data_IF_863139286139
#
_entry.id   IF_863139286139
#
_cell.length_a   1.000
_cell.length_b   1.000
_cell.length_c   1.000
_cell.angle_alpha   90.00
_cell.angle_beta   90.00
_cell.angle_gamma   90.00
#
_symmetry.space_group_name_H-M   'P 1'
#
loop_
_entity.id
_entity.type
_entity.pdbx_description
1 polymer ?
#
# COMPACT_ATOMS: atom_id res chain seq x y z
N UNK A 1 -0.13 -2.04 14.97
CA UNK A 1 0.51 -1.89 13.18
C UNK A 1 -0.42 -3.36 13.37
N UNK A 2 -0.99 -4.06 13.32
CA UNK A 2 -1.90 -5.64 13.51
C UNK A 2 -3.20 -4.74 12.96
N UNK A 3 -3.90 -3.96 13.83
CA UNK A 3 -4.59 -3.22 14.08
C UNK A 3 -5.19 -2.18 12.72
N UNK A 4 -4.14 -1.82 11.95
CA UNK A 4 -3.99 -1.69 10.77
C UNK A 4 -3.92 -2.01 9.62
N UNK A 5 -4.41 -3.15 9.87
CA UNK A 5 -3.64 -4.18 8.66
C UNK A 5 -5.10 -4.11 8.62
N UNK A 6 -5.27 -4.25 6.51
CA UNK A 6 -6.32 -4.51 5.70
C UNK A 6 -6.11 -5.51 4.61
N UNK A 7 -6.70 -6.33 4.41
CA UNK A 7 -6.30 -7.84 3.38
C UNK A 7 -7.70 -7.40 2.11
N UNK A 8 -6.97 -7.75 1.05
CA UNK A 8 -8.10 -8.46 -0.09
C UNK A 8 -7.60 -9.55 -0.82
N UNK A 9 -8.43 -10.23 -1.09
CA UNK A 9 -8.29 -11.64 -2.07
C UNK A 9 -9.01 -11.24 -3.51
N UNK A 10 -8.19 -11.22 -4.66
CA UNK A 10 -8.92 -11.10 -6.05
C UNK A 10 -8.68 -12.20 -6.91
N UNK A 11 -9.49 -12.49 -7.71
CA UNK A 11 -9.00 -13.51 -9.22
C UNK A 11 -9.15 -12.50 -10.37
N UNK A 12 -7.86 -12.61 -11.17
CA UNK A 12 -7.71 -11.86 -12.40
C UNK A 12 -8.64 -12.27 -13.17
N UNK A 13 -9.49 -11.79 -13.88
CA UNK A 13 -10.22 -11.95 -14.99
C UNK A 13 -9.75 -11.76 -16.24
N UNK A 14 -9.96 -12.07 -17.19
CA UNK A 14 -9.57 -11.85 -18.50
C UNK A 14 -10.11 -10.03 -18.98
N UNK A 15 -10.93 -9.46 -18.76
CA UNK A 15 -11.16 -8.06 -18.98
C UNK A 15 -10.41 -7.07 -18.18
N UNK A 16 -9.54 -7.60 -17.27
CA UNK A 16 -7.85 -6.81 -17.07
C UNK A 16 -6.54 -7.20 -17.67
N UNK A 17 -7.34 -7.79 -18.72
CA UNK A 17 -5.46 -8.10 -19.43
C UNK A 17 -5.15 -7.30 -20.32
N UNK A 18 -3.64 -6.93 -20.91
CA UNK A 18 -3.24 -6.71 -21.85
C UNK A 18 -3.17 -7.28 -23.08
N UNK A 19 -2.50 -6.79 -24.09
CA UNK A 19 -2.04 -7.57 -25.48
C UNK A 19 -1.28 -9.24 -25.18
N UNK A 20 -0.67 -9.08 -23.78
CA UNK A 20 0.29 -10.50 -23.84
C UNK A 20 -0.59 -11.31 -22.60
N UNK A 21 -1.81 -10.88 -22.34
CA UNK A 21 -2.68 -11.83 -21.56
C UNK A 21 -2.20 -11.72 -20.27
N UNK A 22 -1.05 -10.74 -19.63
CA UNK A 22 -0.90 -9.90 -18.64
C UNK A 22 -2.03 -9.17 -17.74
N UNK A 23 -2.05 -9.18 -16.46
CA UNK A 23 -3.00 -8.22 -15.89
C UNK A 23 -1.96 -6.81 -16.13
N UNK A 24 -3.11 -5.64 -16.65
CA UNK A 24 -2.18 -4.24 -16.33
C UNK A 24 -2.01 -3.87 -15.10
N UNK A 25 -0.69 -2.91 -15.10
CA UNK A 25 0.10 -2.49 -13.81
C UNK A 25 -1.15 -1.74 -13.50
N UNK A 26 -1.91 -0.44 -13.78
CA UNK A 26 -2.89 -0.09 -13.92
C UNK A 26 -3.89 -0.51 -12.95
N UNK A 27 -4.15 -1.94 -13.36
CA UNK A 27 -5.35 -2.71 -12.51
C UNK A 27 -5.03 -3.30 -11.28
N UNK A 28 -3.73 -3.39 -11.11
CA UNK A 28 -2.83 -3.38 -10.03
C UNK A 28 -2.47 -2.25 -8.92
N UNK A 29 -2.22 -1.25 -9.43
CA UNK A 29 -2.48 0.07 -8.72
C UNK A 29 -3.58 0.92 -8.10
N UNK A 30 -4.67 0.68 -9.11
CA UNK A 30 -5.96 1.24 -8.77
C UNK A 30 -6.86 -0.38 -7.90
N UNK A 31 -6.17 -1.17 -7.40
CA UNK A 31 -6.76 -1.95 -6.87
C UNK A 31 -6.23 -1.66 -5.19
N UNK A 32 -4.46 -1.60 -5.44
CA UNK A 32 -3.80 -1.36 -4.47
C UNK A 32 -4.62 0.56 -3.93
N UNK A 33 -4.37 1.26 -4.37
CA UNK A 33 -4.99 2.66 -4.29
C UNK A 33 -6.53 2.22 -3.41
N UNK A 34 -7.22 1.67 -3.93
CA UNK A 34 -8.70 1.01 -3.29
C UNK A 34 -8.58 0.68 -1.69
N UNK A 35 -7.64 -0.08 -1.62
CA UNK A 35 -7.43 -1.03 -0.70
C UNK A 35 -6.67 0.02 0.13
N UNK A 36 -5.73 0.92 0.08
CA UNK A 36 -4.95 1.83 0.78
C UNK A 36 -6.51 2.74 1.29
N UNK A 37 -7.03 3.16 0.37
CA UNK A 37 -7.82 4.70 0.76
C UNK A 37 -9.04 3.93 2.00
N UNK A 38 -9.38 2.76 1.49
CA UNK A 38 -10.21 1.99 2.43
C UNK A 38 -9.52 2.17 3.91
N UNK A 39 -8.35 1.62 4.14
CA UNK A 39 -7.33 1.54 5.46
C UNK A 39 -6.97 2.84 5.57
N UNK A 40 -7.03 3.90 5.12
CA UNK A 40 -6.48 4.78 6.05
C UNK A 40 -7.80 5.79 5.94
N UNK A 41 -9.13 5.78 5.48
CA UNK A 41 -10.34 6.09 6.26
C UNK A 41 -10.76 5.18 7.42
N UNK A 42 -10.43 4.44 7.52
CA UNK A 42 -10.84 4.01 8.57
C UNK A 42 -9.78 4.08 9.85
N UNK A 43 -8.77 4.10 9.51
CA UNK A 43 -7.87 4.78 10.40
C UNK A 43 -7.75 5.73 11.22
N UNK A 44 -7.91 6.81 9.82
CA UNK A 44 -8.04 8.43 10.54
C UNK A 44 -9.21 8.66 10.77
N UNK A 45 -10.37 7.86 10.67
CA UNK A 45 -12.01 8.05 10.81
C UNK A 45 -12.36 9.48 9.92
N UNK A 46 -11.36 9.50 8.54
CA UNK A 46 -11.96 10.73 7.56
C UNK A 46 -11.47 10.47 6.59
N UNK A 47 -11.79 11.64 5.72
CA UNK A 47 -11.41 11.16 4.58
C UNK A 47 -9.90 11.62 3.94
N UNK A 48 -9.09 10.99 3.67
CA UNK A 48 -7.77 10.78 3.65
C UNK A 48 -7.75 11.39 1.58
N UNK A 49 -6.46 12.41 1.72
CA UNK A 49 -6.12 13.00 0.29
C UNK A 49 -4.46 12.60 -0.10
N UNK A 50 -4.69 11.48 -1.30
CA UNK A 50 -3.33 11.23 -1.32
C UNK A 50 -2.59 12.01 -1.91
N UNK A 51 -1.71 11.92 -1.39
CA UNK A 51 -0.36 13.52 -2.16
C UNK A 51 0.83 12.62 -2.69
N UNK A 52 1.03 11.40 -2.74
CA UNK A 52 2.56 10.53 -3.38
C UNK A 52 1.99 8.72 -3.41
N UNK A 53 2.72 8.63 -4.50
CA UNK A 53 2.36 7.12 -4.66
C UNK A 53 3.94 6.54 -5.43
N UNK A 54 4.42 5.29 -4.67
CA UNK A 54 5.91 5.18 -5.25
C UNK A 54 5.52 3.42 -5.15
N UNK A 55 6.04 3.16 -5.86
CA UNK A 55 6.12 1.56 -6.24
C UNK A 55 6.64 1.02 -6.85
N UNK A 56 7.31 -0.24 -6.15
CA UNK A 56 8.27 -1.37 -6.55
C UNK A 56 7.85 -2.19 -7.17
N UNK A 57 8.04 -2.57 -8.18
CA UNK A 57 7.71 -3.87 -9.19
C UNK A 57 8.86 -4.97 -9.18
N UNK A 58 8.48 -5.95 -8.96
CA UNK A 58 9.15 -6.82 -8.79
C UNK A 58 8.73 -8.32 -10.01
N UNK A 59 9.64 -9.30 -10.62
CA UNK A 59 9.91 -9.74 -11.78
C UNK A 59 8.74 -10.23 -12.30
N UNK A 60 7.92 -11.05 -11.42
CA UNK A 60 6.75 -11.94 -11.22
C UNK A 60 5.40 -11.42 -12.26
N UNK A 61 5.54 -11.74 -13.08
CA UNK A 61 4.08 -10.55 -13.73
C UNK A 61 2.37 -11.47 -13.45
N UNK A 62 1.62 -10.70 -13.33
CA UNK A 62 0.14 -11.01 -13.08
C UNK A 62 -0.48 -11.88 -14.20
N UNK A 63 -0.97 -13.17 -14.09
CA UNK A 63 -1.58 -13.67 -15.36
C UNK A 63 -3.08 -13.89 -15.19
N UNK A 64 -3.88 -14.19 -16.06
CA UNK A 64 -5.52 -14.32 -16.30
C UNK A 64 -5.18 -15.32 -15.26
N UNK A 65 -6.43 -15.38 -14.69
CA UNK A 65 -6.91 -16.45 -13.41
C UNK A 65 -5.94 -16.61 -12.36
N UNK A 66 -4.92 -15.86 -12.32
CA UNK A 66 -4.40 -16.09 -10.85
C UNK A 66 -4.88 -15.46 -9.67
N UNK A 67 -4.92 -15.99 -8.66
CA UNK A 67 -5.08 -14.95 -7.21
C UNK A 67 -4.35 -14.33 -6.97
N UNK A 68 -5.22 -12.65 -6.55
CA UNK A 68 -4.13 -11.83 -6.23
C UNK A 68 -4.63 -11.07 -4.40
N UNK A 69 -3.30 -11.30 -4.00
CA UNK A 69 -3.58 -11.11 -2.68
C UNK A 69 -3.09 -9.77 -2.19
N UNK A 70 -3.68 -8.78 -1.60
CA UNK A 70 -3.52 -7.31 -1.55
C UNK A 70 -3.81 -7.69 0.35
N UNK A 71 -2.11 -6.50 0.95
CA UNK A 71 -2.89 -6.46 2.31
C UNK A 71 -1.79 -5.31 2.05
N UNK A 72 -2.70 -4.18 3.71
CA UNK A 72 -2.19 -3.00 3.63
C UNK A 72 -1.76 -2.85 5.03
N UNK A 73 -1.26 -2.23 5.55
CA UNK A 73 -0.72 -1.24 6.63
C UNK A 73 -0.71 -0.26 6.85
N UNK A 74 -0.68 0.40 7.50
CA UNK A 74 -0.15 1.89 8.26
C UNK A 74 0.83 1.51 8.61
N UNK A 75 2.04 2.04 7.81
CA UNK A 75 3.55 2.14 8.45
C UNK A 75 4.32 2.96 8.96
N UNK A 76 3.89 3.88 9.11
CA UNK A 76 4.07 5.48 9.67
C UNK A 76 3.20 6.18 9.98
N UNK A 77 3.17 7.06 11.19
CA UNK A 77 2.10 8.03 10.80
C UNK A 77 3.23 9.81 11.44
N UNK A 78 2.91 10.29 11.19
CA UNK A 78 3.48 11.87 11.78
C UNK A 78 2.27 13.03 11.43
N UNK A 79 1.82 13.66 12.25
CA UNK A 79 1.22 14.88 12.37
C UNK A 79 -0.20 14.58 11.95
N UNK A 80 -0.41 14.95 10.41
CA UNK A 80 -1.78 14.82 9.76
C UNK A 80 -1.18 13.89 8.42
N UNK A 81 -0.15 13.14 8.59
CA UNK A 81 0.47 12.27 7.68
C UNK A 81 0.64 10.98 7.42
N UNK A 82 0.32 10.05 7.22
CA UNK A 82 0.45 8.65 7.17
C UNK A 82 1.05 8.14 6.16
N UNK A 83 1.97 7.35 6.12
CA UNK A 83 2.41 6.14 4.76
C UNK A 83 2.16 4.62 5.24
N UNK A 84 1.33 4.22 4.13
CA UNK A 84 0.75 2.75 3.83
C UNK A 84 1.53 2.76 2.93
N UNK A 85 1.67 0.98 3.34
CA UNK A 85 2.45 0.14 2.30
C UNK A 85 1.21 -0.81 1.88
N UNK A 86 1.03 -1.12 0.65
CA UNK A 86 0.60 -2.39 0.23
C UNK A 86 1.09 -3.38 -0.24
N UNK A 87 0.96 -4.45 -0.36
CA UNK A 87 1.82 -5.82 -0.40
C UNK A 87 1.19 -6.56 -1.43
N UNK A 88 1.77 -6.87 -2.44
CA UNK A 88 0.91 -7.57 -3.65
C UNK A 88 1.45 -8.86 -3.80
N UNK A 89 0.50 -9.88 -3.60
CA UNK A 89 1.39 -11.17 -3.79
C UNK A 89 0.24 -12.17 -4.72
N UNK A 90 1.31 -13.11 -5.62
CA UNK A 90 0.37 -13.73 -6.15
C UNK A 90 0.26 -15.33 -5.74
N UNK A 91 -0.71 -15.71 -5.22
CA UNK A 91 -0.71 -17.21 -4.87
C UNK A 91 -1.24 -18.38 -5.55
N UNK A 92 -0.39 -19.42 -5.10
CA UNK A 92 -0.88 -20.46 -6.47
C UNK A 92 -1.63 -21.47 -5.57
N UNK A 93 -2.94 -21.39 -6.00
CA UNK A 93 -4.00 -22.37 -4.88
C UNK A 93 -3.97 -23.87 -4.94
N UNK A 94 -2.61 -24.19 -5.97
CA UNK A 94 -2.86 -25.52 -5.22
C UNK A 94 -1.71 -25.91 -4.51
N UNK A 95 -0.61 -24.79 -4.31
CA UNK A 95 0.69 -25.62 -3.43
C UNK A 95 0.23 -24.10 -2.39
N UNK A 96 -0.63 -22.96 -2.68
CA UNK A 96 -0.48 -22.04 -1.39
C UNK A 96 0.77 -21.16 -1.61
N UNK A 97 1.64 -21.67 -2.80
CA UNK A 97 2.80 -20.50 -2.47
C UNK A 97 2.82 -18.94 -3.04
N UNK A 98 3.75 -18.18 -2.47
CA UNK A 98 2.83 -16.80 -2.54
C UNK A 98 4.00 -15.94 -3.00
N UNK A 99 4.03 -15.42 -4.10
CA UNK A 99 5.46 -14.69 -4.69
C UNK A 99 5.14 -13.25 -4.74
N UNK A 100 5.15 -12.13 -4.71
CA UNK A 100 5.68 -10.78 -4.47
C UNK A 100 5.41 -9.68 -5.47
N UNK A 101 4.76 -9.69 -6.14
CA UNK A 101 4.58 -8.83 -7.68
C UNK A 101 4.53 -7.59 -8.01
N UNK A 102 4.22 -6.90 -6.67
CA UNK A 102 4.74 -5.35 -6.45
C UNK A 102 4.30 -5.31 -4.82
N UNK A 103 4.81 -3.82 -4.25
CA UNK A 103 4.97 -3.14 -2.87
C UNK A 103 4.43 -1.65 -3.34
N UNK A 104 3.26 -0.94 -2.91
CA UNK A 104 3.25 0.42 -3.03
C UNK A 104 3.35 0.47 -1.86
N UNK A 105 3.87 2.04 -1.66
CA UNK A 105 3.90 3.19 -0.96
C UNK A 105 3.13 4.29 -0.96
N UNK A 106 2.07 4.58 -0.42
CA UNK A 106 1.48 6.18 -0.20
C UNK A 106 1.20 6.64 0.55
N UNK A 107 1.55 7.78 0.03
CA UNK A 107 1.79 9.17 1.41
C UNK A 107 -0.06 9.62 1.24
N UNK A 108 -0.14 10.06 2.40
CA UNK A 108 -2.00 10.24 2.62
C UNK A 108 -1.84 11.39 3.92
N UNK A 109 -2.82 12.26 3.60
CA UNK A 109 -3.11 13.46 4.40
C UNK A 109 -4.22 13.99 5.29
N UNK A 110 -4.41 13.55 6.47
CA UNK A 110 -5.79 13.46 6.71
C UNK A 110 -6.32 15.20 7.21
N UNK A 111 -7.50 15.57 7.23
CA UNK A 111 -7.90 16.74 7.80
C UNK A 111 -7.74 16.75 9.32
N UNK A 112 -7.28 15.62 10.48
CA UNK A 112 -7.19 15.74 11.76
C UNK A 112 -6.17 14.81 11.84
N UNK A 113 -5.50 14.80 12.97
CA UNK A 113 -4.45 14.36 13.41
C UNK A 113 -4.66 13.12 13.54
N UNK A 114 -3.27 12.57 12.90
CA UNK A 114 -3.27 10.74 12.78
C UNK A 114 -3.21 10.20 13.94
N UNK A 115 -4.05 8.83 14.79
CA UNK A 115 -3.33 7.85 15.92
C UNK A 115 -1.71 8.18 15.62
N UNK A 116 -0.68 7.96 16.85
CA UNK A 116 0.53 7.20 16.39
C UNK A 116 0.37 5.63 15.97
N UNK A 117 0.83 5.15 15.09
CA UNK A 117 1.11 3.84 15.03
C UNK A 117 2.21 3.79 15.72
N UNK A 118 2.36 2.00 16.11
CA UNK A 118 3.94 1.99 17.30
C UNK A 118 3.48 0.06 17.08
N UNK A 119 5.08 0.25 16.44
CA UNK A 119 5.51 -1.13 16.01
C UNK A 119 5.88 -1.98 17.58
N UNK A 120 5.13 -3.57 17.40
CA UNK A 120 5.19 -4.31 18.52
C UNK A 120 6.45 -5.00 18.02
N UNK A 121 6.46 -5.76 16.93
CA UNK A 121 7.47 -6.82 16.65
C UNK A 121 8.59 -6.03 16.33
N UNK A 122 9.53 -7.53 15.94
CA UNK A 122 10.52 -6.82 15.13
C UNK A 122 10.84 -6.21 13.45
N UNK A 123 9.84 -7.14 12.92
CA UNK A 123 9.03 -6.83 11.49
C UNK A 123 8.34 -5.62 11.36
N UNK A 124 7.52 -5.36 12.31
CA UNK A 124 6.64 -4.25 12.53
C UNK A 124 7.71 -3.12 12.56
N UNK A 125 8.94 -3.33 13.53
CA UNK A 125 9.48 -2.05 13.34
C UNK A 125 10.30 -1.58 11.87
N UNK A 126 10.76 -3.15 11.33
CA UNK A 126 11.29 -2.52 9.94
C UNK A 126 10.75 -1.75 9.05
N UNK A 127 9.52 -2.17 9.17
CA UNK A 127 7.88 -1.30 8.45
C UNK A 127 8.05 -0.43 8.90
N UNK A 128 8.14 0.22 10.11
CA UNK A 128 7.70 1.78 10.51
C UNK A 128 9.34 2.43 10.05
N UNK A 129 10.17 1.74 10.27
CA UNK A 129 11.45 2.55 9.70
C UNK A 129 11.37 3.16 8.20
N UNK A 130 11.09 1.73 7.46
CA UNK A 130 11.44 1.80 6.22
C UNK A 130 10.31 2.97 5.44
N UNK A 131 8.71 2.86 6.50
CA UNK A 131 7.59 3.96 6.13
C UNK A 131 8.35 5.35 6.53
N UNK A 132 9.15 5.53 7.02
CA UNK A 132 9.77 7.01 8.46
C UNK A 132 10.50 7.47 6.74
N UNK A 133 11.39 6.50 6.02
CA UNK A 133 12.23 6.81 5.17
C UNK A 133 11.09 7.40 3.44
N UNK A 134 10.45 6.38 3.27
CA UNK A 134 9.63 6.99 2.63
C UNK A 134 8.98 8.18 2.47
N UNK A 135 8.45 8.76 3.77
CA UNK A 135 7.84 10.13 4.41
C UNK A 135 8.92 11.37 4.16
N UNK A 136 10.11 10.74 4.57
CA UNK A 136 11.27 11.66 4.15
C UNK A 136 11.82 12.28 3.34
N UNK A 137 11.43 11.04 2.43
CA UNK A 137 11.83 11.19 0.95
C UNK A 137 10.71 12.42 0.06
N UNK A 138 9.91 11.96 0.74
CA UNK A 138 8.57 12.86 0.23
C UNK A 138 8.95 14.27 0.55
N UNK A 139 9.21 14.37 2.13
CA UNK A 139 9.16 15.81 2.10
C UNK A 139 10.46 16.41 1.57
N UNK A 140 11.64 16.18 1.60
CA UNK A 140 12.38 16.67 0.65
C UNK A 140 11.82 17.11 -0.87
N UNK A 141 10.88 16.08 -1.62
CA UNK A 141 10.18 16.89 -2.76
C UNK A 141 9.16 17.70 -2.43
N UNK A 142 8.75 17.48 -1.71
CA UNK A 142 8.07 18.60 -0.82
C UNK A 142 8.04 19.14 -0.06
N UNK A 143 8.90 20.40 0.08
CA UNK A 143 9.27 21.50 1.20
C UNK A 143 7.94 22.19 1.97
N UNK A 144 7.40 22.07 0.99
CA UNK A 144 6.07 23.30 1.17
C UNK A 144 4.99 22.46 2.30
N UNK A 145 4.70 21.27 2.37
CA UNK A 145 4.06 20.35 3.29
C UNK A 145 5.12 20.57 4.43
N UNK A 146 5.85 20.21 4.58
CA UNK A 146 7.21 20.36 5.63
C UNK A 146 7.10 21.58 6.86
N UNK A 147 6.83 23.09 6.24
CA UNK A 147 6.19 24.06 6.95
C UNK A 147 4.78 23.86 7.26
N UNK A 148 4.32 23.08 6.98
CA UNK A 148 2.60 22.79 7.37
C UNK A 148 2.19 21.78 8.35
N UNK A 149 3.54 21.32 9.00
CA UNK A 149 3.36 20.24 9.93
C UNK A 149 3.29 20.73 11.66
#
# INVERSE_FOLDING_TARGET
MEDSKLKNLLICFPEQRNLYNKIFGGFLMRQALELAYANAAVYCQARPIFKSVDSIQFRKPVEVGDLLYLSSHVAFTEGHFMQLRVHAEVVDPSTGQRDTTNVFHFTVKCSQRVPVVRPKTYGESMLFLNGRRHFQEFLRENPEECQKQ
#
